data_IF_496647659356
#
_entry.id   IF_496647659356
#
_cell.length_a   1.000
_cell.length_b   1.000
_cell.length_c   1.000
_cell.angle_alpha   90.00
_cell.angle_beta   90.00
_cell.angle_gamma   90.00
#
_symmetry.space_group_name_H-M   'P 1'
#
loop_
_entity.id
_entity.type
_entity.pdbx_description
1 polymer ?
#
# COMPACT_ATOMS: atom_id res chain seq x y z
N UNK A 1 3.53 -12.46 13.74
CA UNK A 1 4.78 -12.94 13.71
C UNK A 1 5.26 -11.47 12.91
N UNK A 2 6.82 -10.58 13.55
CA UNK A 2 6.80 -9.99 12.15
C UNK A 2 7.95 -10.25 11.15
N UNK A 3 7.47 -10.25 10.25
CA UNK A 3 8.28 -10.60 8.56
C UNK A 3 9.83 -9.58 8.65
N UNK A 4 11.10 -10.29 8.69
CA UNK A 4 12.65 -10.19 8.62
C UNK A 4 12.70 -9.75 7.40
N UNK A 5 13.32 -8.99 6.90
CA UNK A 5 14.34 -8.88 5.61
C UNK A 5 15.15 -9.84 5.72
N UNK A 6 15.43 -10.97 5.09
CA UNK A 6 16.84 -12.00 4.57
C UNK A 6 17.65 -11.03 4.08
N UNK A 7 19.04 -11.41 4.15
CA UNK A 7 20.42 -11.03 3.27
C UNK A 7 20.36 -11.53 1.72
N UNK A 8 19.87 -12.55 1.42
CA UNK A 8 18.95 -13.10 0.30
C UNK A 8 18.41 -11.66 -0.47
N UNK A 9 16.98 -11.31 0.41
CA UNK A 9 16.00 -10.39 -0.28
C UNK A 9 16.52 -8.95 -0.37
N UNK A 10 17.61 -9.18 0.61
CA UNK A 10 18.57 -7.32 0.55
C UNK A 10 19.23 -7.36 -0.94
N UNK A 11 19.65 -8.55 -1.04
CA UNK A 11 20.67 -8.54 -2.29
C UNK A 11 20.01 -8.87 -3.57
N UNK A 12 19.02 -9.87 -3.23
CA UNK A 12 18.01 -9.32 -4.62
C UNK A 12 17.66 -7.47 -4.99
N UNK A 13 17.32 -6.78 -4.09
CA UNK A 13 16.76 -5.42 -3.87
C UNK A 13 18.00 -5.08 -4.55
N UNK A 14 19.21 -4.96 -4.18
CA UNK A 14 20.38 -4.65 -4.65
C UNK A 14 20.35 -4.55 -5.90
N UNK A 15 20.58 -5.97 -6.19
CA UNK A 15 20.77 -6.33 -7.78
C UNK A 15 19.42 -5.61 -8.78
N UNK A 16 17.84 -5.92 -8.61
CA UNK A 16 16.85 -6.11 -9.16
C UNK A 16 16.48 -3.96 -9.03
N UNK A 17 16.76 -4.00 -8.09
CA UNK A 17 15.28 -2.37 -8.00
C UNK A 17 14.43 -2.64 -7.21
N UNK A 18 13.76 -3.79 -6.79
CA UNK A 18 12.84 -4.14 -6.08
C UNK A 18 13.00 -5.53 -5.72
N UNK A 19 12.12 -5.84 -4.55
CA UNK A 19 12.05 -7.38 -4.18
C UNK A 19 10.30 -7.66 -3.64
N UNK A 20 9.79 -8.73 -3.84
CA UNK A 20 8.55 -9.01 -3.41
C UNK A 20 9.14 -10.28 -2.54
N UNK A 21 7.65 -9.54 -1.24
CA UNK A 21 7.89 -9.93 0.12
C UNK A 21 5.96 -10.86 0.34
N UNK A 22 6.21 -11.99 0.27
CA UNK A 22 4.98 -12.93 0.35
C UNK A 22 4.75 -12.98 1.50
N UNK A 23 3.30 -12.58 2.62
CA UNK A 23 2.62 -13.22 3.38
C UNK A 23 3.22 -11.85 4.48
N UNK A 24 3.32 -10.12 3.48
CA UNK A 24 3.06 -9.37 4.61
C UNK A 24 1.95 -9.13 5.35
N UNK A 25 1.41 -9.54 4.77
CA UNK A 25 -0.43 -8.93 5.42
C UNK A 25 -1.33 -10.28 5.75
N UNK A 26 -1.96 -10.74 6.62
CA UNK A 26 -2.50 -11.75 6.94
C UNK A 26 -3.86 -11.41 6.10
N UNK A 27 -4.50 -12.44 5.76
CA UNK A 27 -5.83 -12.74 5.19
C UNK A 27 -6.73 -11.90 5.73
N UNK A 28 -6.77 -11.50 7.44
CA UNK A 28 -7.62 -11.00 8.11
C UNK A 28 -7.50 -9.58 7.95
N UNK A 29 -5.80 -8.94 7.73
CA UNK A 29 -5.84 -7.49 7.67
C UNK A 29 -6.24 -7.26 5.78
N UNK A 30 -6.29 -8.32 5.06
CA UNK A 30 -6.66 -7.85 3.58
C UNK A 30 -7.82 -7.65 3.40
N UNK A 31 -8.91 -8.61 4.33
CA UNK A 31 -10.03 -8.13 4.60
C UNK A 31 -10.57 -6.85 5.32
N UNK A 32 -9.58 -6.84 6.29
CA UNK A 32 -9.95 -5.51 6.87
C UNK A 32 -9.79 -4.20 5.80
N UNK A 33 -8.37 -4.07 5.21
CA UNK A 33 -8.19 -2.77 3.95
C UNK A 33 -8.92 -2.82 3.04
N UNK A 34 -9.93 -4.34 2.98
CA UNK A 34 -10.94 -3.85 1.65
C UNK A 34 -11.91 -2.94 2.53
N UNK A 35 -12.34 -3.88 3.42
CA UNK A 35 -13.35 -3.16 4.16
C UNK A 35 -13.56 -1.37 4.41
N UNK A 36 -12.02 -1.23 4.82
CA UNK A 36 -11.96 0.46 4.34
C UNK A 36 -11.70 1.05 3.07
N UNK A 37 -11.35 0.21 2.22
CA UNK A 37 -11.26 0.75 0.65
C UNK A 37 -12.74 1.14 0.46
N UNK A 38 -13.37 -0.02 0.35
CA UNK A 38 -15.16 -0.07 -0.09
C UNK A 38 -15.65 1.09 0.73
N UNK A 39 -15.31 1.64 2.15
CA UNK A 39 -16.18 2.52 2.38
C UNK A 39 -15.68 3.89 2.50
N UNK A 40 -14.32 4.42 1.54
CA UNK A 40 -14.00 5.06 1.31
C UNK A 40 -14.78 5.93 0.02
N UNK A 41 -15.02 4.51 -0.86
CA UNK A 41 -15.57 4.62 -2.44
C UNK A 41 -16.69 5.16 -2.36
N UNK A 42 -17.99 4.81 -1.25
CA UNK A 42 -19.21 5.02 -0.89
C UNK A 42 -19.23 6.44 -0.93
N UNK A 43 -18.04 6.98 -0.17
CA UNK A 43 -17.97 8.28 0.09
C UNK A 43 -17.90 9.23 -1.28
N UNK A 44 -17.99 8.62 -2.49
CA UNK A 44 -18.08 9.27 -3.84
C UNK A 44 -16.67 10.18 -3.75
N UNK A 45 -15.63 9.73 -3.55
CA UNK A 45 -14.05 10.94 -3.30
C UNK A 45 -14.00 11.57 -4.93
N UNK A 46 -14.61 11.11 -6.06
CA UNK A 46 -14.38 11.82 -7.27
C UNK A 46 -15.63 12.34 -8.42
N UNK A 47 -15.15 13.43 -8.85
CA UNK A 47 -16.08 13.75 -9.52
C UNK A 47 -16.93 12.66 -10.23
N UNK A 48 -18.11 12.33 -11.17
CA UNK A 48 -18.29 11.85 -12.38
C UNK A 48 -17.75 11.90 -13.42
N UNK A 49 -16.79 13.04 -13.88
CA UNK A 49 -16.26 13.47 -14.91
C UNK A 49 -14.72 13.15 -14.70
N UNK A 50 -14.26 12.34 -13.69
CA UNK A 50 -12.75 12.23 -13.87
C UNK A 50 -12.77 10.56 -14.19
N UNK A 51 -12.54 10.36 -15.25
CA UNK A 51 -11.98 9.11 -16.11
C UNK A 51 -10.61 8.99 -16.48
N UNK A 52 -9.81 7.57 -15.39
CA UNK A 52 -8.23 7.30 -15.74
C UNK A 52 -8.40 5.81 -15.21
N UNK A 53 -7.26 5.34 -15.33
CA UNK A 53 -7.21 3.89 -15.14
C UNK A 53 -6.47 3.93 -13.18
N UNK A 54 -6.44 5.02 -12.75
CA UNK A 54 -6.69 4.85 -11.57
C UNK A 54 -6.99 6.24 -10.89
N UNK A 55 -6.92 6.05 -9.25
CA UNK A 55 -7.98 7.00 -8.54
C UNK A 55 -6.56 7.20 -7.57
N UNK A 56 -6.43 8.62 -7.08
CA UNK A 56 -5.45 9.54 -6.04
C UNK A 56 -6.78 9.75 -5.08
N UNK A 57 -6.79 9.72 -3.97
CA UNK A 57 -7.28 10.09 -2.93
C UNK A 57 -6.27 11.79 -2.72
N UNK A 58 -7.08 12.35 -2.22
CA UNK A 58 -6.49 14.05 -1.97
C UNK A 58 -5.00 13.49 -1.01
N UNK A 59 -4.34 14.48 -0.85
CA UNK A 59 -3.47 14.55 0.38
C UNK A 59 -4.15 14.48 1.27
N UNK A 60 -3.48 12.93 2.64
CA UNK A 60 -3.80 13.03 3.74
C UNK A 60 -3.78 13.87 4.49
N UNK A 61 -4.82 14.48 5.46
CA UNK A 61 -5.23 15.90 6.44
C UNK A 61 -4.69 15.57 7.55
N UNK A 62 -3.70 16.68 8.37
CA UNK A 62 -3.52 16.53 9.57
C UNK A 62 -4.06 15.40 10.95
N UNK A 63 -5.66 15.63 10.36
CA UNK A 63 -6.03 14.71 11.23
C UNK A 63 -6.11 13.21 10.71
N UNK A 64 -5.45 12.50 9.92
CA UNK A 64 -5.18 11.42 9.75
C UNK A 64 -6.10 10.92 8.34
N UNK A 65 -5.61 9.43 8.15
CA UNK A 65 -6.65 9.14 6.90
C UNK A 65 -6.46 7.50 7.66
N UNK A 66 -7.87 6.63 7.16
CA UNK A 66 -7.75 5.20 7.37
C UNK A 66 -7.17 4.59 7.11
N UNK A 67 -6.54 4.94 5.66
CA UNK A 67 -4.92 4.03 5.40
C UNK A 67 -4.06 4.57 5.53
N UNK A 68 -3.94 5.45 6.16
CA UNK A 68 -2.48 5.61 6.55
C UNK A 68 -2.14 4.95 8.33
N UNK A 69 -3.18 4.80 8.76
CA UNK A 69 -3.90 3.99 9.94
C UNK A 69 -3.55 2.76 9.60
N UNK A 70 -3.84 1.97 8.67
CA UNK A 70 -3.88 0.53 8.42
C UNK A 70 -2.38 0.46 7.70
N UNK A 71 -1.69 1.28 7.18
CA UNK A 71 -0.37 1.25 6.72
C UNK A 71 0.31 1.27 8.03
N UNK A 72 0.13 1.88 8.93
CA UNK A 72 1.15 1.95 9.82
C UNK A 72 0.49 0.77 11.04
N UNK A 73 -0.47 0.24 11.25
CA UNK A 73 -0.99 -0.59 12.09
C UNK A 73 -0.29 -2.35 11.60
N UNK A 74 -0.45 -2.23 9.89
CA UNK A 74 0.22 -3.75 9.58
C UNK A 74 1.71 -3.72 9.19
N UNK A 75 3.16 -2.77 10.16
CA UNK A 75 4.34 -2.97 9.69
C UNK A 75 4.68 -3.17 8.86
N UNK A 76 4.19 -2.11 7.63
CA UNK A 76 4.62 -2.02 6.51
C UNK A 76 6.10 -1.38 6.26
N UNK A 77 5.77 0.04 6.72
CA UNK A 77 6.95 0.82 6.93
C UNK A 77 7.73 0.63 7.75
N UNK A 78 8.18 -0.66 9.10
CA UNK A 78 8.80 -0.79 9.84
C UNK A 78 9.74 -2.04 9.24
N UNK A 79 8.66 -2.96 7.82
CA UNK A 79 9.27 -4.01 6.81
C UNK A 79 10.19 -2.81 6.07
N UNK A 80 9.91 -2.23 5.26
CA UNK A 80 10.40 -1.46 4.47
C UNK A 80 11.61 -0.47 4.63
N UNK A 81 11.69 -0.02 5.98
CA UNK A 81 12.96 0.79 6.80
C UNK A 81 13.96 -0.57 6.72
N UNK A 82 13.81 -1.55 7.13
CA UNK A 82 15.09 -2.89 7.27
C UNK A 82 15.36 -3.19 5.60
N UNK A 83 15.00 -2.66 4.56
CA UNK A 83 15.78 -2.15 2.95
C UNK A 83 16.55 -0.94 2.88
N UNK A 84 16.10 0.04 4.06
CA UNK A 84 16.95 1.55 3.98
C UNK A 84 18.20 1.17 4.63
N UNK A 85 19.37 2.61 4.10
CA UNK A 85 20.29 2.67 4.90
C UNK A 85 19.91 3.64 6.31
N UNK A 86 20.46 2.88 7.38
CA UNK A 86 20.45 3.21 8.85
C UNK A 86 20.09 4.75 8.93
N UNK A 87 20.46 6.03 7.85
CA UNK A 87 20.69 7.24 7.97
C UNK A 87 19.44 7.59 7.55
N UNK A 88 18.60 6.85 6.84
CA UNK A 88 17.38 7.14 6.11
C UNK A 88 16.42 6.63 6.71
N UNK A 89 15.30 7.80 7.35
CA UNK A 89 13.69 7.28 7.63
C UNK A 89 12.77 6.75 6.53
N UNK A 90 12.12 5.73 7.05
CA UNK A 90 10.95 5.78 6.39
C UNK A 90 9.73 7.05 6.50
N UNK A 91 9.52 7.93 5.03
CA UNK A 91 8.63 8.42 5.50
C UNK A 91 6.86 7.81 5.47
N UNK A 92 6.42 8.20 6.03
CA UNK A 92 4.84 8.16 5.63
C UNK A 92 3.97 8.46 4.64
N UNK A 93 3.23 7.75 4.28
CA UNK A 93 2.53 7.98 2.55
C UNK A 93 1.83 9.16 3.02
N UNK A 94 1.47 10.47 1.77
CA UNK A 94 0.91 11.22 2.33
C UNK A 94 -0.54 11.30 1.52
N UNK A 95 -0.49 10.31 0.47
CA UNK A 95 -1.69 10.10 -0.31
C UNK A 95 -1.52 8.83 -0.65
N UNK A 96 -2.84 7.93 -0.68
CA UNK A 96 -2.99 6.81 -1.65
C UNK A 96 -3.82 6.42 -2.92
N UNK A 97 -3.56 5.81 -3.90
CA UNK A 97 -3.84 5.33 -5.13
C UNK A 97 -4.65 4.18 -4.88
N UNK A 98 -5.70 3.81 -5.81
CA UNK A 98 -6.04 2.80 -6.14
C UNK A 98 -6.39 2.34 -7.54
N UNK A 99 -5.24 1.33 -7.92
CA UNK A 99 -5.34 0.61 -9.00
C UNK A 99 -6.64 -0.14 -9.40
N UNK A 100 -6.78 -0.15 -10.97
CA UNK A 100 -8.57 -0.15 -11.10
C UNK A 100 -8.28 -1.95 -10.97
N UNK A 101 -9.74 -2.03 -10.83
CA UNK A 101 -9.71 -3.30 -10.32
C UNK A 101 -9.34 -4.40 -11.55
N UNK A 102 -8.60 -5.25 -12.30
CA UNK A 102 -8.29 -5.60 -13.52
C UNK A 102 -10.14 -7.06 -13.59
N UNK A 103 -10.38 -6.63 -14.59
CA UNK A 103 -11.46 -7.19 -15.18
C UNK A 103 -11.10 -8.61 -15.34
N UNK A 104 -11.56 -9.87 -14.85
CA UNK A 104 -11.73 -11.00 -15.16
C UNK A 104 -11.89 -11.06 -16.68
N UNK A 105 -11.41 -11.66 -17.31
CA UNK A 105 -11.09 -11.95 -18.60
C UNK A 105 -12.30 -10.89 -19.66
N UNK A 106 -11.58 -10.25 -20.26
CA UNK A 106 -11.84 -10.05 -21.65
C UNK A 106 -10.60 -10.33 -22.75
N UNK A 107 -10.37 -11.74 -23.02
CA UNK A 107 -9.89 -12.63 -24.40
C UNK A 107 -9.72 -11.48 -25.22
N UNK A 108 -8.84 -11.11 -26.33
CA UNK A 108 -8.80 -10.79 -27.64
C UNK A 108 -8.59 -11.87 -28.02
#
# INVERSE_FOLDING_TARGET
>A
MATVITSETRTAFRQQGFVVIPGVLSGEQIAAGREIVTALLEQRPFADDHVGPYFLWPRFAAEGHPLLDFYRETGIGELAAQLLRSDLDVEDPIFASRAPARRPGTSC
#
